data_IF_150553218803
#
_entry.id   IF_150553218803
#
_cell.length_a   1.000
_cell.length_b   1.000
_cell.length_c   1.000
_cell.angle_alpha   90.00
_cell.angle_beta   90.00
_cell.angle_gamma   90.00
#
_symmetry.space_group_name_H-M   'P 1'
#
loop_
_entity.id
_entity.type
_entity.pdbx_description
1 polymer ?
#
# COMPACT_ATOMS: atom_id res chain seq x y z
N UNK A 1 -28.61 7.81 -13.27
CA UNK A 1 -27.47 7.18 -13.30
C UNK A 1 -26.58 7.32 -13.98
N UNK A 2 -26.07 8.45 -14.61
CA UNK A 2 -25.02 8.45 -15.63
C UNK A 2 -24.46 7.29 -15.75
N UNK A 3 -23.68 6.87 -17.13
CA UNK A 3 -23.44 5.66 -17.58
C UNK A 3 -21.86 5.76 -16.86
N UNK A 4 -21.09 5.27 -16.54
CA UNK A 4 -19.60 5.68 -16.25
C UNK A 4 -19.35 4.90 -17.27
N UNK A 5 -17.95 5.64 -17.65
CA UNK A 5 -17.39 5.48 -19.29
C UNK A 5 -16.12 4.63 -19.33
N UNK A 6 -16.11 3.52 -19.64
CA UNK A 6 -15.07 2.57 -19.80
C UNK A 6 -13.40 2.64 -19.19
N UNK A 7 -13.14 3.80 -19.95
CA UNK A 7 -11.49 4.45 -19.42
C UNK A 7 -11.68 4.90 -17.64
N UNK A 8 -12.94 5.27 -17.35
CA UNK A 8 -13.35 5.67 -15.76
C UNK A 8 -13.22 4.49 -15.44
N UNK A 9 -14.08 2.84 -15.68
CA UNK A 9 -13.93 1.87 -15.09
C UNK A 9 -12.58 1.35 -14.96
N UNK A 10 -11.44 1.30 -16.14
CA UNK A 10 -10.38 0.70 -15.72
C UNK A 10 -9.34 1.75 -14.93
N UNK A 11 -9.30 3.03 -14.88
CA UNK A 11 -8.58 3.67 -13.93
C UNK A 11 -9.04 3.09 -12.84
N UNK A 12 -10.43 2.64 -12.14
CA UNK A 12 -11.00 2.73 -10.60
C UNK A 12 -10.38 1.14 -10.55
N UNK A 13 -10.04 0.31 -11.67
CA UNK A 13 -10.00 -0.86 -11.42
C UNK A 13 -8.38 -0.98 -10.52
N UNK A 14 -7.79 -0.47 -11.63
CA UNK A 14 -6.15 -0.26 -11.17
C UNK A 14 -5.56 0.38 -9.93
N UNK A 15 -6.42 0.99 -9.46
CA UNK A 15 -6.62 1.89 -8.52
C UNK A 15 -6.74 1.17 -7.20
N UNK A 16 -7.66 0.28 -7.44
CA UNK A 16 -8.46 -0.74 -6.49
C UNK A 16 -7.40 -1.32 -6.00
N UNK A 17 -6.58 -2.06 -7.35
CA UNK A 17 -5.31 -3.01 -7.31
C UNK A 17 -4.40 -2.96 -6.73
N UNK A 18 -4.15 -1.60 -6.72
CA UNK A 18 -2.79 -0.67 -6.25
C UNK A 18 -3.06 -0.13 -4.49
N UNK A 19 -4.46 0.08 -4.49
CA UNK A 19 -4.84 0.33 -2.74
C UNK A 19 -4.55 -1.08 -2.42
N UNK A 20 -4.61 -2.01 -2.69
CA UNK A 20 -4.67 -3.86 -2.38
C UNK A 20 -2.75 -4.24 -2.04
N UNK A 21 -2.10 -3.60 -3.21
CA UNK A 21 -1.01 -3.70 -2.64
C UNK A 21 -0.77 -3.20 -1.71
N UNK A 22 -0.83 -1.72 -1.61
CA UNK A 22 -0.86 -0.77 -0.20
C UNK A 22 -1.38 -1.44 1.08
N UNK A 23 -2.32 -2.55 0.83
CA UNK A 23 -2.77 -2.91 2.11
C UNK A 23 -2.17 -3.77 2.65
N UNK A 24 -1.62 -4.95 1.38
CA UNK A 24 -0.82 -5.78 1.83
C UNK A 24 0.93 -5.69 2.51
N UNK A 25 1.40 -4.50 1.68
CA UNK A 25 2.29 -3.87 2.77
C UNK A 25 2.20 -3.52 3.94
N UNK A 26 1.11 -2.84 3.98
CA UNK A 26 0.65 -2.14 5.83
C UNK A 26 1.01 -3.50 6.32
N UNK A 27 0.14 -4.73 5.88
CA UNK A 27 0.08 -5.95 7.37
C UNK A 27 1.33 -7.02 6.88
N UNK A 28 2.24 -6.60 5.90
CA UNK A 28 3.25 -7.31 6.02
C UNK A 28 4.47 -6.56 7.15
N UNK A 29 3.82 -5.24 7.24
CA UNK A 29 4.83 -3.98 8.01
C UNK A 29 4.59 -4.70 9.52
N UNK A 30 3.23 -4.62 9.83
CA UNK A 30 3.11 -5.09 11.29
C UNK A 30 3.54 -5.80 11.98
N UNK A 31 4.65 -6.50 12.04
CA UNK A 31 5.64 -7.19 12.87
C UNK A 31 6.56 -6.13 12.81
N UNK A 32 7.09 -5.91 12.08
CA UNK A 32 8.23 -4.75 12.27
C UNK A 32 7.42 -3.29 13.33
N UNK A 33 6.38 -2.84 12.90
CA UNK A 33 5.85 -1.58 13.69
C UNK A 33 5.51 -1.97 15.36
N UNK A 34 4.27 -3.51 14.93
CA UNK A 34 4.33 -3.70 16.32
C UNK A 34 5.88 -3.91 17.47
N UNK A 35 6.39 -4.47 16.94
CA UNK A 35 7.96 -4.37 17.43
C UNK A 35 8.93 -3.13 17.97
N UNK A 36 8.58 -1.86 16.72
CA UNK A 36 9.16 -0.62 17.20
C UNK A 36 8.21 0.53 18.16
N UNK A 37 6.80 -0.04 18.34
CA UNK A 37 6.09 0.76 18.60
C UNK A 37 5.54 0.32 20.49
N UNK A 38 5.69 -0.96 20.66
CA UNK A 38 5.31 -1.71 21.38
C UNK A 38 6.56 -1.97 22.62
N UNK A 39 7.36 -2.79 21.57
CA UNK A 39 8.50 -2.85 22.24
C UNK A 39 8.85 -4.02 23.63
N UNK A 40 7.79 -4.89 23.63
CA UNK A 40 7.74 -6.33 23.93
C UNK A 40 8.79 -6.96 23.94
N UNK A 41 8.81 -8.02 24.69
CA UNK A 41 9.75 -9.07 24.54
C UNK A 41 9.01 -10.23 23.53
N UNK A 42 7.66 -10.35 23.66
CA UNK A 42 7.07 -11.05 22.79
C UNK A 42 6.70 -10.08 20.86
N UNK A 43 7.03 -9.56 21.16
CA UNK A 43 7.04 -8.23 19.93
C UNK A 43 8.36 -8.49 19.11
N UNK A 44 9.69 -8.86 20.17
CA UNK A 44 11.02 -8.26 19.72
C UNK A 44 11.55 -10.71 19.27
N UNK A 45 10.54 -11.46 20.32
CA UNK A 45 10.48 -12.82 19.63
C UNK A 45 10.01 -12.85 18.28
N UNK A 46 8.90 -12.45 18.21
CA UNK A 46 8.65 -12.78 16.98
C UNK A 46 9.38 -11.93 15.87
N UNK A 47 9.78 -10.84 16.17
CA UNK A 47 10.53 -10.44 14.72
C UNK A 47 11.59 -11.07 14.90
N UNK A 48 12.25 -11.69 15.51
CA UNK A 48 13.89 -12.45 15.74
C UNK A 48 13.48 -14.23 15.21
N UNK A 49 12.17 -14.68 15.22
CA UNK A 49 11.61 -15.82 14.56
C UNK A 49 11.74 -15.59 13.34
N UNK A 50 10.88 -14.36 13.07
CA UNK A 50 10.73 -13.99 11.35
C UNK A 50 11.75 -13.69 10.81
N UNK A 51 13.06 -13.06 11.17
CA UNK A 51 14.18 -13.03 10.78
C UNK A 51 15.12 -13.74 10.53
N UNK A 52 14.79 -14.96 11.26
CA UNK A 52 15.76 -16.23 10.40
C UNK A 52 14.90 -17.42 9.46
N UNK A 53 13.89 -16.74 9.13
CA UNK A 53 13.37 -17.15 8.01
C UNK A 53 14.16 -16.31 6.37
N UNK A 54 13.03 -15.42 5.99
CA UNK A 54 13.23 -14.47 5.03
C UNK A 54 12.59 -13.12 5.10
N UNK A 55 12.35 -12.74 6.39
CA UNK A 55 11.47 -11.47 6.19
C UNK A 55 12.31 -10.51 6.34
N UNK A 56 12.04 -9.70 5.53
CA UNK A 56 12.63 -8.30 5.05
C UNK A 56 11.59 -7.24 5.05
N UNK A 57 11.43 -6.26 6.13
CA UNK A 57 10.29 -5.40 5.96
C UNK A 57 10.85 -4.10 4.93
N UNK A 58 12.01 -4.28 4.43
CA UNK A 58 12.06 -2.86 3.41
C UNK A 58 11.76 -3.54 2.20
N UNK A 59 11.26 -4.62 1.83
CA UNK A 59 10.00 -5.14 0.97
C UNK A 59 8.93 -4.30 0.78
N UNK A 60 8.27 -4.38 1.98
CA UNK A 60 6.94 -3.53 2.45
C UNK A 60 6.94 -2.07 2.24
N UNK A 61 8.10 -1.53 2.57
CA UNK A 61 8.35 -0.09 2.81
C UNK A 61 8.48 0.30 1.21
N UNK A 62 9.46 -0.50 0.28
CA UNK A 62 9.74 -0.23 -0.89
C UNK A 62 8.30 -0.15 -1.77
N UNK A 63 7.99 -1.33 -1.67
CA UNK A 63 6.92 -1.63 -2.88
C UNK A 63 5.56 -1.05 -2.54
N UNK A 64 5.43 -1.08 -0.95
CA UNK A 64 4.10 -0.22 -0.88
C UNK A 64 4.16 1.36 -0.85
N UNK A 65 5.32 2.06 -0.56
CA UNK A 65 5.66 3.38 -0.82
C UNK A 65 5.85 3.48 -2.25
N UNK A 66 6.03 3.07 -3.18
CA UNK A 66 5.88 3.04 -4.66
C UNK A 66 4.67 3.12 -4.84
N UNK A 67 3.80 1.88 -4.92
CA UNK A 67 2.13 1.62 -4.66
C UNK A 67 1.57 2.90 -4.66
N UNK A 68 1.93 3.57 -3.68
CA UNK A 68 1.27 4.65 -2.87
C UNK A 68 1.20 5.98 -3.53
N UNK A 69 2.58 6.00 -3.92
CA UNK A 69 3.29 7.07 -4.72
C UNK A 69 2.57 7.31 -6.22
N UNK A 70 2.21 6.56 -6.75
CA UNK A 70 1.86 5.79 -8.11
C UNK A 70 0.47 6.39 -8.22
N UNK A 71 -0.70 5.85 -7.30
CA UNK A 71 -1.68 5.71 -7.12
C UNK A 71 -2.36 7.29 -6.69
N UNK A 72 -1.59 7.46 -5.77
CA UNK A 72 -1.87 9.11 -5.93
C UNK A 72 -1.40 10.15 -6.80
N UNK A 73 -0.13 10.05 -7.24
CA UNK A 73 0.08 10.81 -9.19
C UNK A 73 -0.92 10.42 -9.97
N UNK A 74 -1.20 9.28 -10.25
CA UNK A 74 -2.14 9.11 -10.89
C UNK A 74 -3.70 8.88 -10.82
N UNK A 75 -3.94 9.34 -9.65
CA UNK A 75 -5.21 9.66 -9.41
C UNK A 75 -5.64 11.60 -9.52
N UNK A 76 -4.12 12.17 -9.04
CA UNK A 76 -4.05 13.61 -9.08
C UNK A 76 -4.52 13.77 -10.62
N UNK A 77 -3.26 13.19 -11.82
CA UNK A 77 -3.66 13.68 -12.93
C UNK A 77 -5.04 13.07 -13.74
N UNK A 78 -5.34 12.18 -13.07
CA UNK A 78 -6.94 11.51 -14.16
C UNK A 78 -7.66 12.67 -13.29
N UNK A 79 -7.66 13.26 -12.21
CA UNK A 79 -9.01 13.99 -11.44
C UNK A 79 -8.62 15.38 -12.38
N UNK A 80 -7.15 15.49 -12.33
CA UNK A 80 -7.47 17.46 -12.92
C UNK A 80 -7.46 17.43 -14.77
N UNK A 81 -7.37 15.78 -15.28
CA UNK A 81 -7.17 16.21 -16.51
C UNK A 81 -8.49 15.63 -17.20
N UNK A 82 -9.10 14.28 -16.46
CA UNK A 82 -10.62 14.06 -17.25
C UNK A 82 -11.73 14.87 -16.25
N UNK A 83 -11.50 15.10 -14.94
CA UNK A 83 -12.50 15.52 -14.10
C UNK A 83 -12.83 17.21 -14.00
N UNK A 84 -11.56 17.60 -14.18
CA UNK A 84 -11.31 19.23 -13.89
C UNK A 84 -11.62 19.39 -12.78
N UNK A 85 -11.11 18.45 -11.54
CA UNK A 85 -11.12 18.81 -10.28
C UNK A 85 -10.07 18.33 -9.72
N UNK A 86 -9.56 18.84 -8.82
CA UNK A 86 -8.14 19.41 -7.80
C UNK A 86 -8.71 20.09 -6.80
#
# INVERSE_FOLDING_TARGET
MGSQSLPKTIFLLISMAIWLIVGAALMYLFPLIADRLIGSEQTHQWMTTLSRGSYNPNLGWVAGGIALGVNIVGTIVWYSRFEGKL
#
